data_IF_382504145583
#
_entry.id   IF_382504145583
#
_cell.length_a   1.000
_cell.length_b   1.000
_cell.length_c   1.000
_cell.angle_alpha   90.00
_cell.angle_beta   90.00
_cell.angle_gamma   90.00
#
_symmetry.space_group_name_H-M   'P 1'
#
loop_
_entity.id
_entity.type
_entity.pdbx_description
1 polymer ?
#
# COMPACT_ATOMS: atom_id res chain seq x y z
N UNK A 1 6.14 13.06 6.60
CA UNK A 1 4.75 12.11 6.10
C UNK A 1 3.37 12.32 5.97
N UNK A 2 2.72 11.89 4.98
CA UNK A 2 1.78 11.57 4.46
C UNK A 2 0.57 10.57 4.92
N UNK A 3 -0.56 10.67 5.34
CA UNK A 3 -1.66 9.58 5.87
C UNK A 3 -2.09 9.24 4.21
N UNK A 4 -2.45 8.62 3.80
CA UNK A 4 -3.48 7.95 2.73
C UNK A 4 -4.30 6.86 3.19
N UNK A 5 -5.31 6.61 2.70
CA UNK A 5 -6.21 5.56 2.76
C UNK A 5 -5.96 4.38 1.51
N UNK A 6 -6.23 3.40 1.48
CA UNK A 6 -6.10 2.62 0.57
C UNK A 6 -7.14 1.28 0.63
N UNK A 7 -8.21 0.53 0.05
CA UNK A 7 -9.46 -0.48 0.34
C UNK A 7 -7.94 -1.61 0.10
N UNK A 8 -8.62 -2.55 1.04
CA UNK A 8 -7.86 -3.95 0.86
C UNK A 8 -8.21 -4.96 0.07
N UNK A 9 -9.99 -4.55 -0.17
CA UNK A 9 -10.62 -5.63 -0.69
C UNK A 9 -9.57 -6.13 -2.55
N UNK A 10 -8.96 -5.52 -2.80
CA UNK A 10 -8.15 -5.60 -3.86
C UNK A 10 -6.87 -5.77 -3.37
N UNK A 11 -5.86 -5.83 -2.75
CA UNK A 11 -4.88 -5.32 -2.47
C UNK A 11 -4.11 -6.48 -1.29
N UNK A 12 -3.14 -8.03 -1.32
CA UNK A 12 -3.20 -8.14 -0.65
C UNK A 12 -2.10 -7.51 0.33
N UNK A 13 -1.98 -8.57 1.49
CA UNK A 13 -0.90 -7.13 2.56
C UNK A 13 0.41 -7.78 2.40
N UNK A 14 1.02 -8.92 1.63
CA UNK A 14 2.20 -9.46 0.81
C UNK A 14 2.53 -8.43 -0.30
N UNK A 15 1.46 -7.84 -1.31
CA UNK A 15 1.55 -7.11 -2.22
C UNK A 15 1.95 -5.92 -1.99
N UNK A 16 0.97 -5.47 -0.98
CA UNK A 16 1.45 -4.09 -0.34
C UNK A 16 2.86 -3.74 0.12
N UNK A 17 3.36 -4.49 1.89
CA UNK A 17 4.28 -4.80 1.72
C UNK A 17 5.40 -4.70 1.35
N UNK A 18 5.66 -5.52 -0.46
CA UNK A 18 6.90 -5.46 -1.09
C UNK A 18 6.67 -4.40 -2.17
N UNK A 19 5.75 -3.34 -2.46
CA UNK A 19 5.53 -2.39 -2.86
C UNK A 19 5.88 -1.41 -2.32
N UNK A 20 5.68 -1.29 -0.99
CA UNK A 20 6.12 0.07 0.07
C UNK A 20 7.70 -0.24 0.67
N UNK A 21 8.02 -1.55 0.77
CA UNK A 21 9.48 -1.88 0.97
C UNK A 21 9.87 -1.43 -0.42
N UNK A 22 9.63 -1.61 -1.80
CA UNK A 22 10.19 -0.98 -3.24
C UNK A 22 10.26 0.16 -3.09
N UNK A 23 9.29 1.22 -2.32
CA UNK A 23 9.30 2.66 -3.05
C UNK A 23 9.97 2.94 -1.26
N UNK A 24 9.79 2.87 -0.42
CA UNK A 24 9.96 3.67 0.92
C UNK A 24 11.21 2.26 1.73
N UNK A 25 11.70 1.37 1.04
CA UNK A 25 12.11 0.79 2.26
C UNK A 25 12.38 0.42 3.64
N UNK A 26 12.21 0.91 4.41
CA UNK A 26 11.44 0.82 5.65
C UNK A 26 10.72 2.12 6.61
N UNK A 27 10.87 3.43 5.53
CA UNK A 27 10.16 4.53 6.29
C UNK A 27 8.19 4.67 6.00
N UNK A 28 7.68 3.70 6.03
CA UNK A 28 6.60 3.68 5.87
C UNK A 28 5.83 2.83 7.20
N UNK A 29 4.75 3.10 7.61
CA UNK A 29 3.99 2.79 8.33
C UNK A 29 2.32 2.07 7.57
N UNK A 30 1.86 1.45 8.00
CA UNK A 30 0.39 0.83 7.92
C UNK A 30 -0.47 -0.26 9.50
N UNK A 31 -1.27 0.24 9.06
CA UNK A 31 -2.59 -0.51 9.34
C UNK A 31 -3.68 -1.02 9.12
N UNK A 32 -4.40 -1.86 9.41
CA UNK A 32 -5.43 -2.44 9.01
C UNK A 32 -6.49 -1.63 9.58
N UNK A 33 -7.79 -0.91 8.95
CA UNK A 33 -9.15 -0.48 9.41
C UNK A 33 -10.10 -0.87 8.57
N UNK A 34 -10.24 -2.31 9.49
CA UNK A 34 -11.60 -3.18 8.76
C UNK A 34 -11.12 -3.63 7.40
N UNK A 35 -11.32 -3.29 6.13
CA UNK A 35 -11.73 -3.32 4.39
C UNK A 35 -10.84 -2.25 4.01
N UNK A 36 -9.97 -1.50 4.68
CA UNK A 36 -9.07 -0.48 4.48
C UNK A 36 -7.83 -0.41 5.21
N UNK A 37 -6.28 -0.59 3.94
CA UNK A 37 -5.42 -0.01 4.54
C UNK A 37 -4.59 1.47 4.95
N UNK A 38 -4.60 1.48 6.15
CA UNK A 38 -4.33 3.12 6.63
C UNK A 38 -2.66 3.23 6.69
N UNK A 39 -2.36 3.54 5.07
CA UNK A 39 -0.73 4.26 5.58
C UNK A 39 -0.46 5.05 5.19
N UNK A 40 0.93 5.21 6.56
CA UNK A 40 1.85 6.09 6.76
C UNK A 40 3.06 6.29 6.16
N UNK A 41 3.33 6.94 4.65
CA UNK A 41 4.69 6.99 3.79
C UNK A 41 5.08 8.55 3.70
N UNK A 42 6.19 8.40 3.43
CA UNK A 42 6.62 9.66 2.96
C UNK A 42 6.17 10.44 2.03
N UNK A 43 5.64 10.06 0.99
CA UNK A 43 4.91 10.69 0.09
C UNK A 43 3.67 10.16 -0.51
N UNK A 44 2.40 10.65 -0.74
CA UNK A 44 1.29 9.48 -1.39
C UNK A 44 1.89 8.87 -2.66
N UNK A 45 1.18 7.63 -2.62
CA UNK A 45 1.20 6.55 -3.86
C UNK A 45 0.46 7.27 -5.06
N UNK A 46 1.43 6.97 -6.37
CA UNK A 46 0.18 7.04 -7.17
C UNK A 46 -0.71 6.40 -7.62
N UNK A 47 -1.30 6.57 -8.54
CA UNK A 47 -2.26 5.64 -9.00
C UNK A 47 -1.61 4.16 -9.82
N UNK A 48 -0.42 4.47 -10.46
CA UNK A 48 0.13 3.32 -10.82
C UNK A 48 0.58 2.53 -9.82
N UNK A 49 1.58 3.26 -8.77
CA UNK A 49 1.99 2.10 -8.00
C UNK A 49 0.59 1.08 -6.79
N UNK A 50 -0.32 1.98 -6.75
CA UNK A 50 -1.71 1.85 -6.35
C UNK A 50 -2.06 0.24 -7.39
N UNK A 51 -2.25 0.40 -8.72
CA UNK A 51 -2.34 -0.61 -9.20
C UNK A 51 -1.43 -1.68 -9.81
N UNK A 52 -0.17 -1.56 -9.30
CA UNK A 52 0.62 -2.74 -9.39
C UNK A 52 0.58 -3.79 -8.25
N UNK A 53 0.21 -3.00 -6.66
CA UNK A 53 -0.35 -3.71 -5.73
C UNK A 53 -1.73 -4.29 -5.63
N UNK A 54 -2.69 -4.30 -7.07
CA UNK A 54 -3.44 -5.11 -7.22
C UNK A 54 -3.38 -6.35 -8.11
N UNK A 55 -2.17 -6.03 -9.12
CA UNK A 55 -1.86 -7.06 -10.16
C UNK A 55 -1.02 -8.18 -9.71
N UNK A 56 -0.68 -7.35 -8.49
CA UNK A 56 0.66 -8.82 -7.87
C UNK A 56 -0.29 -9.80 -7.00
N UNK A 57 -1.59 -8.98 -6.43
CA UNK A 57 -2.78 -9.72 -5.61
C UNK A 57 -3.70 -10.65 -6.43
N UNK A 58 -4.06 -10.70 -7.81
CA UNK A 58 -4.47 -11.27 -8.86
C UNK A 58 -4.10 -11.62 -9.89
N UNK A 59 -3.03 -13.07 -9.74
CA UNK A 59 -2.02 -13.46 -10.77
C UNK A 59 -3.23 -13.76 -12.17
#
# INVERSE_FOLDING_TARGET
METQTVSNRYIDKAALREVLSRLFGGNYRYIVDDEDYVLTVPRRLTDDEIKEMQRITNP
#
